data_IF_475374732624
#
_entry.id   IF_475374732624
#
_cell.length_a   1.000
_cell.length_b   1.000
_cell.length_c   1.000
_cell.angle_alpha   90.00
_cell.angle_beta   90.00
_cell.angle_gamma   90.00
#
_symmetry.space_group_name_H-M   'P 1'
#
loop_
_entity.id
_entity.type
_entity.pdbx_description
1 polymer ?
#
# COMPACT_ATOMS: atom_id res chain seq x y z
N UNK A 1 -5.99 17.19 -12.99
CA UNK A 1 -5.93 17.29 -11.34
C UNK A 1 -4.85 16.83 -10.69
N UNK A 2 -4.50 17.81 -9.39
CA UNK A 2 -3.44 16.51 -8.55
C UNK A 2 -3.58 15.39 -7.95
N UNK A 3 -4.94 15.29 -8.14
CA UNK A 3 -5.39 13.95 -7.37
C UNK A 3 -5.54 13.08 -8.42
N UNK A 4 -5.70 13.20 -9.80
CA UNK A 4 -6.11 12.42 -10.94
C UNK A 4 -4.26 11.69 -10.92
N UNK A 5 -3.69 12.61 -11.14
CA UNK A 5 -1.88 12.41 -11.23
C UNK A 5 -1.68 11.16 -9.84
N UNK A 6 -2.11 11.22 -8.62
CA UNK A 6 -1.79 10.22 -7.34
C UNK A 6 -2.43 9.51 -7.78
N UNK A 7 -4.08 9.36 -8.13
CA UNK A 7 -4.50 7.99 -8.26
C UNK A 7 -4.09 7.15 -9.45
N UNK A 8 -3.86 8.01 -10.58
CA UNK A 8 -3.54 7.00 -11.67
C UNK A 8 -1.67 6.43 -11.09
N UNK A 9 -0.95 7.19 -10.31
CA UNK A 9 0.10 6.46 -9.99
C UNK A 9 0.14 5.29 -8.92
N UNK A 10 -0.77 5.16 -8.04
CA UNK A 10 -0.92 4.72 -7.23
C UNK A 10 -1.78 3.33 -7.48
N UNK A 11 -2.51 3.02 -8.72
CA UNK A 11 -3.11 2.49 -9.56
C UNK A 11 -2.70 1.39 -10.33
N UNK A 12 -1.25 2.33 -10.61
CA UNK A 12 -0.22 1.37 -11.36
C UNK A 12 0.53 0.44 -10.62
N UNK A 13 0.83 1.18 -9.60
CA UNK A 13 1.53 0.33 -8.30
C UNK A 13 0.06 -0.87 -7.96
N UNK A 14 -0.72 -0.72 -7.51
CA UNK A 14 -2.09 -1.87 -7.07
C UNK A 14 -1.58 -2.60 -8.52
N UNK A 15 -2.22 -2.14 -9.74
CA UNK A 15 -2.02 -3.16 -10.74
C UNK A 15 -0.71 -4.18 -11.43
N UNK A 16 0.49 -3.86 -10.98
CA UNK A 16 1.80 -4.63 -10.50
C UNK A 16 1.83 -5.06 -9.23
N UNK A 17 0.86 -5.14 -8.47
CA UNK A 17 0.61 -6.15 -7.01
C UNK A 17 1.90 -5.84 -6.14
N UNK A 18 2.15 -4.42 -6.67
CA UNK A 18 3.36 -3.24 -5.21
C UNK A 18 4.23 -3.53 -5.80
N UNK A 19 5.21 -4.24 -7.45
CA UNK A 19 6.40 -4.03 -7.95
C UNK A 19 6.62 -2.44 -8.30
N UNK A 20 7.53 -2.26 -8.19
CA UNK A 20 7.92 -0.76 -8.86
C UNK A 20 7.46 -0.65 -10.37
N UNK A 21 7.24 0.22 -10.28
CA UNK A 21 6.14 1.04 -11.72
C UNK A 21 7.53 2.70 -11.80
N UNK A 22 7.80 2.62 -13.01
CA UNK A 22 8.81 3.86 -13.94
C UNK A 22 7.96 4.89 -14.30
N UNK A 23 8.29 5.55 -14.28
CA UNK A 23 7.31 6.72 -15.17
C UNK A 23 8.84 7.84 -15.15
N UNK A 24 8.68 8.32 -16.84
CA UNK A 24 9.46 9.35 -17.12
C UNK A 24 9.31 10.56 -16.80
N UNK A 25 11.03 11.33 -16.86
CA UNK A 25 10.90 13.24 -16.67
C UNK A 25 9.44 13.66 -17.35
N UNK A 26 9.56 12.97 -19.14
CA UNK A 26 8.33 13.43 -20.39
C UNK A 26 7.01 13.23 -19.69
N UNK A 27 6.83 12.25 -19.30
CA UNK A 27 5.28 11.52 -19.11
C UNK A 27 5.14 12.65 -17.56
N UNK A 28 5.91 12.61 -16.65
CA UNK A 28 5.62 13.36 -15.54
C UNK A 28 5.31 15.07 -16.28
N UNK A 29 6.03 15.74 -17.38
CA UNK A 29 5.43 16.82 -17.93
C UNK A 29 4.38 17.32 -18.36
N UNK A 30 3.24 16.44 -18.51
CA UNK A 30 1.79 15.92 -18.86
C UNK A 30 0.39 16.21 -17.57
N UNK A 31 1.77 15.68 -16.44
CA UNK A 31 0.88 16.09 -14.85
C UNK A 31 1.12 17.59 -14.59
N UNK A 32 -0.19 17.88 -13.50
CA UNK A 32 0.72 19.51 -13.00
C UNK A 32 1.36 19.30 -12.23
N UNK A 33 2.16 20.53 -12.12
CA UNK A 33 3.40 20.77 -11.60
C UNK A 33 3.49 20.26 -10.49
N UNK A 34 2.53 20.84 -9.68
CA UNK A 34 2.17 21.19 -8.16
C UNK A 34 1.95 19.62 -7.55
N UNK A 35 1.72 18.64 -8.55
CA UNK A 35 1.12 16.89 -7.80
C UNK A 35 2.93 16.55 -8.37
N UNK A 36 3.50 16.57 -9.39
CA UNK A 36 4.61 16.01 -9.47
C UNK A 36 5.95 16.89 -8.25
N UNK A 37 5.67 17.95 -8.24
CA UNK A 37 6.77 18.65 -6.61
C UNK A 37 6.22 17.85 -5.30
N UNK A 38 4.61 17.82 -5.06
CA UNK A 38 4.30 17.00 -3.63
C UNK A 38 4.65 15.38 -3.92
N UNK A 39 4.57 14.54 -4.89
CA UNK A 39 4.70 13.00 -5.24
C UNK A 39 6.50 12.96 -5.36
N UNK A 40 7.36 14.25 -5.27
CA UNK A 40 8.51 14.26 -5.42
C UNK A 40 9.20 14.41 -3.53
N UNK A 41 8.60 15.67 -3.26
CA UNK A 41 8.97 15.71 -2.10
C UNK A 41 8.67 14.69 -0.53
N UNK A 42 7.54 14.44 -0.93
CA UNK A 42 6.76 13.19 -0.30
C UNK A 42 7.19 11.90 -0.26
N UNK A 43 8.46 11.45 -1.28
CA UNK A 43 8.75 10.36 -1.21
C UNK A 43 8.28 9.23 -2.01
N UNK A 44 6.92 9.11 -2.31
CA UNK A 44 6.20 8.57 -3.23
C UNK A 44 7.05 8.47 -4.75
N UNK A 45 7.40 9.51 -5.20
CA UNK A 45 8.06 9.70 -6.65
C UNK A 45 9.77 9.57 -6.37
N UNK A 46 10.45 8.68 -6.60
CA UNK A 46 11.64 8.29 -5.91
C UNK A 46 12.66 8.40 -7.30
N UNK A 47 13.69 9.15 -7.05
CA UNK A 47 14.71 8.65 -8.54
C UNK A 47 15.63 7.60 -8.76
N UNK A 48 14.92 6.85 -10.35
CA UNK A 48 15.61 5.69 -10.89
C UNK A 48 16.86 5.69 -11.90
N UNK A 49 16.84 4.59 -11.77
CA UNK A 49 18.26 4.86 -12.48
C UNK A 49 17.99 5.30 -14.49
N UNK A 50 18.80 5.84 -15.23
CA UNK A 50 17.80 5.70 -16.40
C UNK A 50 17.57 4.96 -17.24
N UNK A 51 16.72 5.01 -18.18
CA UNK A 51 16.37 3.66 -19.17
C UNK A 51 17.63 3.29 -19.57
N UNK A 52 17.32 2.23 -20.03
CA UNK A 52 18.41 1.90 -20.84
C UNK A 52 17.87 0.95 -22.57
N UNK A 53 16.36 0.76 -21.93
CA UNK A 53 16.10 0.62 -23.25
C UNK A 53 14.74 1.42 -23.56
N UNK A 54 14.49 2.17 -25.00
CA UNK A 54 13.09 2.82 -24.69
C UNK A 54 12.36 2.68 -25.93
N UNK A 55 11.00 2.61 -26.22
CA UNK A 55 9.95 2.42 -27.33
C UNK A 55 10.40 3.63 -28.38
N UNK A 56 10.83 2.49 -29.69
CA UNK A 56 11.48 3.39 -31.43
C UNK A 56 10.04 4.84 -31.37
N UNK A 57 10.30 5.82 -31.22
CA UNK A 57 9.57 7.03 -31.66
C UNK A 57 9.45 6.62 -33.07
N UNK A 58 7.89 6.83 -33.71
CA UNK A 58 7.96 6.30 -35.15
C UNK A 58 7.80 4.93 -35.53
N UNK A 59 7.98 3.99 -34.72
CA UNK A 59 8.02 2.55 -35.40
C UNK A 59 6.65 2.04 -35.08
N UNK A 60 6.42 1.69 -36.10
CA UNK A 60 4.82 1.00 -35.84
C UNK A 60 4.62 -0.25 -35.32
N UNK A 61 5.75 -0.44 -34.76
CA UNK A 61 5.79 -1.82 -34.06
C UNK A 61 5.94 -1.80 -32.81
N UNK A 62 6.17 -0.80 -32.23
CA UNK A 62 6.04 -0.59 -30.72
C UNK A 62 7.79 -1.13 -30.14
N UNK A 63 8.79 -1.25 -31.08
CA UNK A 63 9.58 -2.00 -30.67
C UNK A 63 10.70 -1.31 -29.37
N UNK A 64 10.96 -2.29 -28.52
CA UNK A 64 12.09 -1.76 -27.58
C UNK A 64 13.50 -1.78 -28.14
N UNK A 65 14.35 -0.60 -27.81
CA UNK A 65 15.51 -0.37 -28.58
C UNK A 65 16.38 -0.48 -27.13
N UNK A 66 17.67 -0.96 -27.25
CA UNK A 66 18.52 -0.69 -26.58
C UNK A 66 19.25 1.21 -26.70
N UNK A 67 19.14 2.13 -25.45
CA UNK A 67 19.85 3.45 -25.77
C UNK A 67 21.49 3.17 -25.84
N UNK A 68 21.34 3.86 -26.90
CA UNK A 68 23.18 4.43 -27.23
C UNK A 68 23.30 5.49 -26.76
N UNK A 69 24.46 6.43 -25.80
CA UNK A 69 24.99 7.00 -25.12
C UNK A 69 26.36 7.36 -25.41
N UNK A 70 26.91 8.59 -26.12
CA UNK A 70 27.85 8.71 -27.13
C UNK A 70 28.10 10.52 -26.48
N UNK A 71 29.08 10.06 -25.38
CA UNK A 71 30.06 11.92 -25.40
C UNK A 71 31.04 11.92 -26.11
N UNK A 72 31.43 13.50 -26.52
CA UNK A 72 31.13 14.10 -27.83
C UNK A 72 32.25 14.52 -26.69
N UNK A 73 33.87 15.14 -27.24
CA UNK A 73 35.05 15.76 -26.98
C UNK A 73 34.58 17.40 -26.40
N UNK A 74 33.83 18.00 -26.50
CA UNK A 74 33.14 19.15 -25.47
C UNK A 74 32.20 18.82 -24.88
N UNK A 75 31.88 17.33 -23.76
CA UNK A 75 31.42 16.98 -23.17
C UNK A 75 29.99 16.79 -23.32
N UNK A 76 29.42 17.07 -24.09
CA UNK A 76 27.97 17.24 -24.73
C UNK A 76 27.68 15.35 -24.73
N UNK A 77 26.52 15.03 -24.37
CA UNK A 77 25.91 13.61 -24.34
C UNK A 77 24.64 13.91 -24.99
N UNK A 78 25.12 12.35 -25.90
CA UNK A 78 24.05 12.54 -27.32
C UNK A 78 23.34 11.27 -26.91
N UNK A 79 22.19 11.02 -26.70
CA UNK A 79 21.65 9.46 -26.65
C UNK A 79 20.70 8.90 -27.93
N UNK A 80 20.65 7.92 -28.47
CA UNK A 80 19.85 7.62 -29.62
C UNK A 80 19.72 5.64 -29.54
N UNK A 81 18.35 5.54 -30.12
CA UNK A 81 18.48 4.71 -30.53
C UNK A 81 18.43 3.85 -31.84
N UNK A 82 19.15 2.48 -32.23
CA UNK A 82 19.33 1.97 -33.70
C UNK A 82 17.87 1.51 -33.89
N UNK A 83 17.04 1.53 -35.52
CA UNK A 83 16.40 0.86 -35.27
C UNK A 83 16.53 0.79 -36.98
N UNK A 84 16.47 -0.55 -37.28
CA UNK A 84 16.47 -1.39 -38.41
C UNK A 84 15.66 -1.39 -39.08
N UNK A 85 14.15 -0.87 -38.62
CA UNK A 85 12.89 -0.99 -38.64
C UNK A 85 12.22 0.23 -40.10
N UNK A 86 13.23 1.48 -39.76
CA UNK A 86 13.16 2.71 -39.72
C UNK A 86 13.75 3.17 -41.76
N UNK A 87 12.92 3.49 -42.29
CA UNK A 87 13.69 3.56 -43.79
C UNK A 87 14.63 5.08 -43.85
N UNK A 88 13.80 6.22 -42.92
CA UNK A 88 14.49 7.19 -43.12
C UNK A 88 15.99 7.56 -42.17
N UNK A 89 16.09 7.04 -41.03
CA UNK A 89 16.61 7.14 -40.10
C UNK A 89 17.22 5.69 -39.64
N UNK A 90 18.31 5.55 -38.97
CA UNK A 90 19.10 4.88 -38.30
C UNK A 90 19.22 5.00 -36.76
N UNK A 91 19.46 6.10 -36.76
CA UNK A 91 19.37 6.84 -35.46
C UNK A 91 18.16 7.84 -34.79
N UNK A 92 17.67 7.33 -34.34
CA UNK A 92 16.80 7.98 -33.17
C UNK A 92 16.94 8.28 -32.05
N UNK A 93 17.14 9.87 -32.16
CA UNK A 93 17.47 10.68 -30.93
C UNK A 93 16.74 10.61 -29.46
N UNK A 94 17.18 10.36 -28.38
CA UNK A 94 15.99 10.03 -27.44
C UNK A 94 16.73 11.25 -26.71
N UNK A 95 15.61 11.96 -26.51
CA UNK A 95 15.35 13.10 -25.19
C UNK A 95 15.86 12.99 -23.90
N UNK A 96 16.87 13.64 -23.24
CA UNK A 96 16.99 13.03 -21.79
C UNK A 96 16.11 12.86 -20.69
N UNK A 97 14.94 14.00 -20.95
CA UNK A 97 13.98 13.92 -19.93
C UNK A 97 13.38 12.31 -20.41
N UNK A 98 13.19 11.53 -21.32
CA UNK A 98 12.61 10.14 -21.35
C UNK A 98 13.82 9.45 -20.56
N UNK A 99 14.76 9.31 -20.59
CA UNK A 99 16.02 8.64 -20.18
C UNK A 99 15.69 8.77 -18.70
N UNK A 100 15.62 10.20 -18.49
CA UNK A 100 15.45 10.21 -16.79
C UNK A 100 14.27 9.79 -16.17
N UNK A 101 14.26 8.56 -15.34
CA UNK A 101 13.17 8.06 -14.69
C UNK A 101 12.74 8.24 -13.10
N UNK A 102 11.49 7.68 -12.68
CA UNK A 102 11.00 7.90 -11.79
C UNK A 102 10.57 7.15 -11.13
N UNK A 103 10.35 6.42 -10.05
CA UNK A 103 9.65 5.06 -9.54
C UNK A 103 8.90 5.46 -8.11
N UNK A 104 7.75 4.45 -8.52
CA UNK A 104 7.23 4.22 -7.62
C UNK A 104 7.25 3.24 -7.05
N UNK A 105 6.63 2.49 -5.86
CA UNK A 105 6.53 0.93 -5.59
C UNK A 105 5.82 1.37 -4.02
N UNK A 106 5.30 0.03 -3.59
CA UNK A 106 4.32 -0.05 -2.53
C UNK A 106 5.32 -0.01 -1.04
N UNK A 107 6.44 -0.02 -1.32
CA UNK A 107 7.59 0.46 0.10
C UNK A 107 7.64 2.14 0.21
N UNK A 108 7.70 2.47 -0.76
CA UNK A 108 7.40 3.96 -1.25
C UNK A 108 5.97 4.86 -0.06
N UNK A 109 4.94 4.09 -0.96
CA UNK A 109 3.42 4.43 -0.30
C UNK A 109 3.59 4.25 1.07
N UNK A 110 3.78 2.81 1.42
CA UNK A 110 3.66 2.41 3.11
C UNK A 110 5.00 3.94 3.70
N UNK A 111 6.13 4.49 3.69
CA UNK A 111 6.75 5.18 3.67
C UNK A 111 6.04 6.55 4.23
N UNK A 112 5.68 7.18 2.88
CA UNK A 112 4.42 7.98 2.79
C UNK A 112 4.04 7.80 3.71
N UNK A 113 2.56 6.75 3.87
CA UNK A 113 1.68 6.79 4.91
C UNK A 113 1.89 7.16 6.26
N UNK A 114 3.28 6.01 6.61
CA UNK A 114 4.13 5.90 7.99
C UNK A 114 4.38 7.43 8.28
N UNK A 115 4.97 8.45 7.43
CA UNK A 115 5.44 9.85 7.22
C UNK A 115 4.44 10.44 7.66
N UNK A 116 3.16 10.63 7.07
CA UNK A 116 1.90 11.50 6.93
C UNK A 116 1.34 10.67 8.25
N UNK A 117 1.12 10.17 9.08
CA UNK A 117 0.81 9.56 10.13
C UNK A 117 2.03 9.50 11.82
N UNK A 118 3.18 10.23 11.51
CA UNK A 118 4.08 10.36 12.78
C UNK A 118 4.38 8.98 12.53
N UNK A 119 4.48 7.91 12.34
CA UNK A 119 4.48 6.43 12.45
C UNK A 119 5.78 5.99 12.42
N UNK A 120 6.54 5.31 13.48
CA UNK A 120 7.63 4.59 13.48
C UNK A 120 7.80 3.39 12.38
N UNK A 121 8.03 3.31 10.77
CA UNK A 121 8.04 2.40 9.68
C UNK A 121 8.74 0.69 10.76
N UNK A 122 7.48 -0.10 10.07
CA UNK A 122 8.04 -1.46 11.26
C UNK A 122 8.92 -1.91 9.83
N UNK A 123 9.70 -2.57 10.07
CA UNK A 123 10.93 -3.61 9.33
C UNK A 123 10.17 -4.90 9.36
N UNK A 124 9.13 -5.22 10.29
CA UNK A 124 8.44 -6.91 10.12
C UNK A 124 7.88 -7.06 8.92
N UNK A 125 8.89 -8.78 8.17
CA UNK A 125 8.21 -9.27 7.13
C UNK A 125 7.07 -9.64 7.27
N UNK A 126 5.71 -9.30 6.41
CA UNK A 126 4.78 -9.45 6.45
C UNK A 126 4.39 -10.79 6.24
N UNK A 127 3.26 -11.34 7.28
CA UNK A 127 3.02 -12.62 7.03
C UNK A 127 2.28 -13.21 6.40
N UNK A 128 1.13 -12.23 5.52
CA UNK A 128 0.76 -12.21 4.58
C UNK A 128 1.17 -12.11 3.13
N UNK A 129 0.87 -12.83 2.01
CA UNK A 129 1.19 -12.20 0.53
C UNK A 129 0.46 -11.14 0.62
N UNK A 130 1.24 -9.93 -0.03
CA UNK A 130 0.87 -8.52 -0.54
C UNK A 130 -0.14 -7.92 0.57
N UNK A 131 0.02 -7.82 2.06
CA UNK A 131 -0.18 -7.51 3.12
C UNK A 131 1.35 -6.64 3.92
N UNK A 132 1.14 -5.69 3.40
CA UNK A 132 3.24 -4.75 3.82
C UNK A 132 2.46 -4.23 5.41
N UNK A 133 3.09 -4.29 6.21
CA UNK A 133 3.27 -3.80 7.32
C UNK A 133 3.12 -2.23 7.27
N UNK A 134 2.64 -0.94 7.65
CA UNK A 134 3.26 0.32 8.19
C UNK A 134 3.51 0.80 9.87
N UNK A 135 2.72 0.44 10.05
CA UNK A 135 3.40 1.08 11.97
C UNK A 135 2.11 0.56 12.76
N UNK A 136 2.38 0.83 14.05
CA UNK A 136 0.90 1.03 15.09
C UNK A 136 0.25 2.24 14.92
N UNK A 137 -1.53 1.95 14.35
CA UNK A 137 -2.33 3.26 14.44
C UNK A 137 -2.94 3.23 15.60
N UNK A 138 -3.07 4.54 16.28
CA UNK A 138 -3.70 4.49 17.38
C UNK A 138 -5.27 4.70 16.67
N UNK A 139 -6.15 4.52 17.68
CA UNK A 139 -7.35 4.77 17.61
C UNK A 139 -7.96 5.72 19.45
N UNK A 140 -9.13 5.71 19.20
CA UNK A 140 -9.70 6.54 20.65
C UNK A 140 -9.10 5.91 21.93
N UNK A 141 -8.53 3.95 21.94
CA UNK A 141 -8.55 3.26 22.95
C UNK A 141 -8.02 2.17 23.10
N UNK A 142 -7.28 2.00 21.44
CA UNK A 142 -6.53 0.98 21.68
C UNK A 142 -5.63 1.60 20.23
N UNK A 143 -4.31 1.12 20.11
CA UNK A 143 -3.19 1.00 18.89
C UNK A 143 -3.57 -0.85 18.07
N UNK A 144 -3.62 -0.69 17.19
CA UNK A 144 -3.55 -1.54 15.55
C UNK A 144 -2.38 -1.36 14.98
N UNK A 145 -2.43 -2.36 14.41
CA UNK A 145 -1.27 -2.77 13.28
C UNK A 145 -1.94 -2.25 12.21
N UNK A 146 -1.72 -1.04 11.37
CA UNK A 146 -2.16 -0.76 10.05
C UNK A 146 -1.12 -1.34 9.39
N UNK A 147 -1.90 -1.91 7.97
CA UNK A 147 -0.86 -2.09 6.59
C UNK A 147 -1.62 -1.74 5.28
N UNK A 148 -0.69 -2.13 4.55
CA UNK A 148 -0.78 -1.49 3.10
C UNK A 148 -1.42 -3.08 2.46
N UNK A 149 -2.42 -3.48 1.90
CA UNK A 149 -3.10 -4.69 0.97
C UNK A 149 -2.64 -4.13 -0.38
N UNK A 150 -1.54 -4.59 -0.69
CA UNK A 150 -1.60 -4.78 -2.26
C UNK A 150 -2.53 -5.91 -3.09
N UNK A 151 -3.72 -5.69 -3.82
CA UNK A 151 -4.25 -6.74 -4.67
C UNK A 151 -4.96 -6.12 -5.72
N UNK A 152 -4.58 -6.02 -6.74
CA UNK A 152 -4.68 -5.28 -8.10
C UNK A 152 -5.43 -3.72 -7.68
N UNK A 153 -5.59 -3.13 -6.75
CA UNK A 153 -5.70 -1.92 -6.46
C UNK A 153 -5.07 -1.87 -4.67
N UNK A 154 -4.64 -0.76 -4.04
CA UNK A 154 -3.74 -0.34 -2.23
C UNK A 154 -5.05 0.11 -1.65
N UNK A 155 -5.14 -1.02 -0.51
CA UNK A 155 -6.45 -0.36 0.68
C UNK A 155 -5.33 -0.80 2.07
N UNK A 156 -5.55 0.64 2.96
CA UNK A 156 -5.23 0.48 4.05
C UNK A 156 -6.15 -0.72 4.53
N UNK A 157 -5.17 -1.69 5.71
CA UNK A 157 -6.40 -2.49 6.57
C UNK A 157 -5.91 -2.70 8.11
N UNK A 158 -6.99 -2.32 8.93
CA UNK A 158 -6.26 -2.72 10.19
C UNK A 158 -7.53 -3.64 10.81
N UNK A 159 -7.08 -5.03 11.47
CA UNK A 159 -7.76 -6.03 11.69
C UNK A 159 -8.72 -6.89 10.53
N UNK A 160 -9.52 -7.12 10.71
CA UNK A 160 -10.83 -7.50 9.40
C UNK A 160 -10.82 -5.99 8.44
N UNK A 161 -10.99 -4.97 8.89
CA UNK A 161 -11.33 -3.78 8.23
C UNK A 161 -10.18 -3.14 7.04
N UNK A 162 -11.23 -3.35 5.60
CA UNK A 162 -10.32 -2.75 4.55
C UNK A 162 -10.70 -1.94 3.75
N UNK A 163 -10.32 -0.69 3.71
CA UNK A 163 -10.56 0.92 3.16
C UNK A 163 -9.35 0.84 1.91
N UNK A 164 -10.26 1.11 0.57
CA UNK A 164 -9.35 1.96 -0.46
C UNK A 164 -9.00 2.83 -0.09
N UNK A 165 -7.22 3.00 -0.30
CA UNK A 165 -6.17 4.14 0.19
C UNK A 165 -6.57 4.99 -0.84
N UNK A 166 -7.49 5.40 -1.74
CA UNK A 166 -7.71 6.65 -2.80
C UNK A 166 -8.96 7.29 -1.68
N UNK A 167 -9.45 6.68 -1.18
CA UNK A 167 -10.72 7.26 0.21
C UNK A 167 -10.25 7.69 1.35
N UNK A 168 -9.06 7.75 1.81
CA UNK A 168 -8.28 8.07 2.90
C UNK A 168 -7.14 9.57 2.22
N UNK A 169 -7.37 9.16 1.17
CA UNK A 169 -6.10 10.61 0.97
C UNK A 169 -6.72 11.72 0.53
N UNK A 170 -6.30 13.06 1.29
CA UNK A 170 -6.59 13.90 0.52
C UNK A 170 -5.37 15.34 0.22
N UNK A 171 -5.92 16.27 -0.37
CA UNK A 171 -5.23 17.16 -0.36
C UNK A 171 -5.28 18.59 0.10
N UNK A 172 -4.21 19.10 0.90
CA UNK A 172 -4.09 19.93 1.71
C UNK A 172 -2.89 20.95 0.93
N UNK A 173 -3.00 21.94 1.16
CA UNK A 173 -1.92 23.13 0.84
C UNK A 173 -0.99 22.83 -0.03
N UNK A 174 -1.59 22.45 -1.00
CA UNK A 174 -0.86 21.67 -2.29
C UNK A 174 -0.13 20.28 -1.83
N UNK A 175 -0.04 20.03 -1.07
CA UNK A 175 0.53 18.33 -0.46
C UNK A 175 -0.92 17.11 -0.74
N UNK A 176 -0.20 15.96 -0.47
CA UNK A 176 -1.15 14.70 -0.10
C UNK A 176 -0.67 14.66 0.98
N UNK A 177 -2.65 14.27 1.92
CA UNK A 177 -2.91 13.88 3.40
C UNK A 177 -3.30 12.79 2.98
N UNK A 178 -3.80 12.22 4.39
CA UNK A 178 -4.27 11.36 5.12
C UNK A 178 -5.73 11.85 5.94
N UNK A 179 -6.44 11.35 5.73
CA UNK A 179 -7.88 11.95 6.39
C UNK A 179 -7.60 11.20 7.73
N UNK A 180 -7.22 11.69 8.62
CA UNK A 180 -6.69 11.35 10.34
C UNK A 180 -8.21 10.69 11.02
N UNK A 181 -9.23 11.23 10.72
CA UNK A 181 -10.47 10.96 11.24
C UNK A 181 -11.40 9.48 10.48
N UNK A 182 -11.08 9.17 9.33
CA UNK A 182 -11.53 8.12 8.49
C UNK A 182 -10.32 6.99 9.35
N UNK A 183 -9.39 7.20 9.59
CA UNK A 183 -8.27 6.47 9.78
C UNK A 183 -8.46 5.92 11.22
N UNK A 184 -8.90 7.24 12.16
CA UNK A 184 -9.20 6.91 13.69
C UNK A 184 -10.56 5.82 13.88
N UNK A 185 -11.59 6.19 12.63
CA UNK A 185 -12.90 5.27 12.86
C UNK A 185 -12.53 4.11 12.47
N UNK A 186 -11.66 4.08 11.34
CA UNK A 186 -10.86 2.39 10.78
C UNK A 186 -10.67 1.66 12.29
N UNK A 187 -10.06 1.87 12.97
CA UNK A 187 -9.38 1.16 13.74
C UNK A 187 -10.28 0.84 15.52
N UNK A 188 -10.97 1.92 15.42
CA UNK A 188 -11.95 2.07 16.51
C UNK A 188 -12.90 0.69 16.07
N UNK A 189 -13.84 0.75 14.92
CA UNK A 189 -14.62 0.14 14.02
C UNK A 189 -13.92 -1.30 14.54
N UNK A 190 -12.40 -1.60 13.53
CA UNK A 190 -11.75 -2.94 13.56
C UNK A 190 -11.83 -3.38 15.39
N UNK A 191 -11.35 -3.00 16.06
CA UNK A 191 -11.70 -3.02 17.82
C UNK A 191 -12.78 -3.49 18.11
N UNK A 192 -13.68 -3.03 17.97
CA UNK A 192 -14.84 -3.42 17.74
C UNK A 192 -15.71 -5.19 17.25
N UNK A 193 -15.26 -5.13 16.21
CA UNK A 193 -15.41 -6.08 15.29
C UNK A 193 -14.60 -7.31 15.58
N UNK A 194 -13.58 -6.97 16.18
CA UNK A 194 -12.76 -8.17 16.22
C UNK A 194 -13.31 -9.08 18.14
N UNK A 195 -13.94 -7.73 18.79
CA UNK A 195 -14.78 -8.27 20.37
C UNK A 195 -15.84 -8.71 19.87
N UNK A 196 -16.71 -8.77 19.12
CA UNK A 196 -17.84 -8.86 18.57
C UNK A 196 -17.62 -10.41 18.24
N UNK A 197 -16.68 -10.81 17.42
CA UNK A 197 -15.79 -11.83 16.51
C UNK A 197 -15.56 -12.89 17.85
N UNK A 198 -14.74 -12.31 18.42
CA UNK A 198 -14.32 -13.24 19.91
C UNK A 198 -15.44 -14.11 21.10
N UNK A 199 -16.32 -12.33 21.17
CA UNK A 199 -17.78 -12.81 22.57
C UNK A 199 -18.39 -13.99 21.74
N UNK A 200 -18.45 -13.96 20.01
CA UNK A 200 -19.87 -14.86 19.32
C UNK A 200 -19.13 -15.87 19.08
N UNK A 201 -17.26 -16.42 19.10
CA UNK A 201 -16.61 -17.24 19.31
C UNK A 201 -17.09 -17.86 20.86
N UNK A 202 -16.66 -17.39 21.61
CA UNK A 202 -17.46 -17.70 23.49
C UNK A 202 -18.67 -18.33 23.13
N UNK A 203 -19.33 -17.82 22.90
CA UNK A 203 -20.97 -17.99 22.76
C UNK A 203 -21.35 -19.20 22.05
N UNK A 204 -20.39 -19.31 21.17
CA UNK A 204 -21.09 -20.95 20.53
C UNK A 204 -20.09 -22.15 21.01
N UNK A 205 -18.70 -21.75 21.81
CA UNK A 205 -18.13 -22.93 22.20
C UNK A 205 -18.91 -23.42 23.72
N UNK A 206 -19.53 -22.00 24.54
CA UNK A 206 -20.32 -22.21 25.41
C UNK A 206 -21.65 -23.16 25.18
N UNK A 207 -22.36 -23.06 24.07
CA UNK A 207 -24.08 -23.73 23.43
C UNK A 207 -23.17 -25.41 22.98
N UNK A 208 -22.25 -25.32 22.82
CA UNK A 208 -21.69 -26.89 22.17
C UNK A 208 -20.90 -27.53 23.29
N UNK A 209 -20.39 -26.94 24.61
CA UNK A 209 -20.27 -27.53 26.11
C UNK A 209 -21.11 -27.56 26.63
N UNK A 210 -22.70 -26.88 26.82
CA UNK A 210 -23.48 -27.31 27.11
C UNK A 210 -24.66 -28.02 26.72
N UNK A 211 -24.60 -28.49 25.82
CA UNK A 211 -25.22 -29.72 24.66
C UNK A 211 -24.44 -30.86 24.86
N UNK A 212 -23.24 -30.98 25.51
CA UNK A 212 -22.19 -31.81 25.60
C UNK A 212 -22.18 -32.75 27.02
N UNK A 213 -22.73 -31.73 28.02
CA UNK A 213 -22.33 -31.60 29.43
C UNK A 213 -23.55 -30.72 30.25
N UNK A 214 -25.01 -30.79 29.74
CA UNK A 214 -25.85 -29.83 30.27
C UNK A 214 -26.01 -29.71 32.18
N UNK A 215 -25.46 -30.29 32.88
CA UNK A 215 -25.66 -29.93 33.98
C UNK A 215 -24.43 -29.20 35.02
N UNK A 216 -23.31 -29.11 34.34
CA UNK A 216 -22.36 -28.29 34.53
C UNK A 216 -22.93 -26.67 35.01
N UNK A 217 -21.88 -25.74 35.47
CA UNK A 217 -22.12 -24.67 35.77
C UNK A 217 -21.42 -23.62 35.02
N UNK A 218 -21.79 -21.96 34.78
CA UNK A 218 -21.22 -21.52 34.02
C UNK A 218 -19.57 -21.25 34.62
N UNK A 219 -19.07 -21.19 35.86
CA UNK A 219 -17.86 -21.43 35.98
C UNK A 219 -16.74 -22.36 35.17
N UNK A 220 -17.55 -23.74 35.12
CA UNK A 220 -16.71 -24.86 34.62
C UNK A 220 -16.52 -24.42 33.32
N UNK A 221 -18.25 -24.02 32.59
CA UNK A 221 -17.66 -23.71 30.96
C UNK A 221 -17.08 -22.59 30.77
N UNK A 222 -17.02 -21.51 31.30
CA UNK A 222 -15.87 -20.58 31.41
C UNK A 222 -14.13 -20.85 31.18
N UNK A 223 -13.83 -21.79 32.37
CA UNK A 223 -12.63 -22.47 32.25
C UNK A 223 -12.44 -23.23 31.67
N UNK A 224 -13.61 -24.50 30.97
CA UNK A 224 -13.12 -25.16 30.09
C UNK A 224 -13.15 -24.67 28.73
N UNK A 225 -13.54 -23.11 27.89
CA UNK A 225 -13.45 -21.87 26.77
C UNK A 225 -12.09 -21.73 27.57
N UNK A 226 -11.48 -21.13 28.53
CA UNK A 226 -10.12 -20.31 28.82
C UNK A 226 -9.15 -21.50 28.14
N UNK A 227 -9.19 -22.49 28.72
CA UNK A 227 -8.06 -23.67 28.29
C UNK A 227 -7.91 -23.62 26.41
N UNK A 228 -8.89 -23.66 25.79
CA UNK A 228 -8.83 -23.39 24.43
C UNK A 228 -8.66 -21.97 23.56
N UNK A 229 -7.52 -22.49 22.63
CA UNK A 229 -7.17 -20.89 21.55
C UNK A 229 -8.39 -20.04 21.47
N UNK A 230 -9.64 -20.44 21.48
CA UNK A 230 -10.83 -19.31 21.45
C UNK A 230 -10.56 -18.30 22.23
N UNK A 231 -10.42 -18.60 23.77
CA UNK A 231 -10.07 -17.66 24.84
C UNK A 231 -8.64 -16.54 24.34
N UNK A 232 -8.03 -16.70 23.77
CA UNK A 232 -7.37 -15.75 23.25
C UNK A 232 -6.36 -15.64 24.00
N UNK A 233 -6.04 -15.80 25.10
CA UNK A 233 -4.91 -15.79 26.48
C UNK A 233 -6.09 -14.98 27.82
N UNK A 234 -7.48 -14.51 27.56
CA UNK A 234 -8.48 -14.36 28.14
C UNK A 234 -8.46 -15.05 29.61
N UNK A 235 -8.76 -14.39 30.43
CA UNK A 235 -9.15 -15.40 31.58
C UNK A 235 -11.12 -15.31 31.89
N UNK A 236 -11.19 -17.02 32.21
CA UNK A 236 -12.84 -17.41 32.69
C UNK A 236 -13.14 -16.34 33.22
N UNK A 237 -13.14 -15.09 34.01
CA UNK A 237 -13.70 -14.23 34.92
C UNK A 237 -14.49 -13.60 33.62
N UNK A 238 -13.59 -12.94 32.79
CA UNK A 238 -13.97 -12.51 31.47
C UNK A 238 -15.05 -13.19 30.47
N UNK A 239 -14.56 -14.26 30.29
CA UNK A 239 -15.51 -15.79 29.66
C UNK A 239 -16.82 -15.48 29.80
N UNK A 240 -17.01 -15.62 31.43
CA UNK A 240 -18.32 -15.75 32.00
C UNK A 240 -19.09 -15.07 31.22
N UNK A 241 -18.33 -13.40 31.45
CA UNK A 241 -19.52 -11.97 31.39
C UNK A 241 -19.94 -11.92 29.91
N UNK A 242 -19.45 -12.37 28.71
CA UNK A 242 -19.54 -12.72 27.78
C UNK A 242 -20.35 -13.90 26.88
N UNK A 243 -19.76 -14.89 27.34
CA UNK A 243 -20.10 -16.33 26.87
C UNK A 243 -22.01 -16.39 27.03
N UNK A 244 -22.77 -15.56 27.89
CA UNK A 244 -23.94 -15.81 28.35
C UNK A 244 -25.08 -14.91 27.25
N UNK A 245 -24.47 -13.80 26.39
CA UNK A 245 -25.51 -12.66 26.05
C UNK A 245 -26.05 -13.23 24.88
#
# INVERSE_FOLDING_TARGET
TPEAALIELLGRVGARLGESVTVSTEELSQWPAAAVSALKSQGLLLKARPAKSVICDGCEQDCSMPVQTVTRANGSVTSFVVCDKRSDTNRVPVPAARLALWRCDAQAVCGFIAASLGLQQTTVQPSEVGLLPIGMARGNKRTQMLCLRVHGHLALVVGTNAMPLADVIGIENGGFTLDHAVLHQMVDAATTADRQTRYAGWQKAYKALRKKRPNESDVWYSQQIAKTPIAQGRDASTIKKHMLA
#
